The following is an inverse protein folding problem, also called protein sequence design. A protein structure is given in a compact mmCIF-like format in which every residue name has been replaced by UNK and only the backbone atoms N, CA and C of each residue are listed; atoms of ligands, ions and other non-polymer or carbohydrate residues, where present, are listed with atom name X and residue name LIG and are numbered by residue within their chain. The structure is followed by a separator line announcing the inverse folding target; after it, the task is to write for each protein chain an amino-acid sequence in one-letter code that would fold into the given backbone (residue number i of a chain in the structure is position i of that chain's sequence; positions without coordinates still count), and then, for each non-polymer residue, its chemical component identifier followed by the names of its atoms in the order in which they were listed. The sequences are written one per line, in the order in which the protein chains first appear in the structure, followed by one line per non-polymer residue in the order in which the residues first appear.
data_IF_267382324042
#
_entry.id   IF_267382324042
#
_cell.length_a   1.000
_cell.length_b   1.000
_cell.length_c   1.000
_cell.angle_alpha   90.00
_cell.angle_beta   90.00
_cell.angle_gamma   90.00
#
_symmetry.space_group_name_H-M   'P 1'
#
loop_
_entity.id
_entity.type
_entity.pdbx_description
1 polymer ?
#
# COMPACT_ATOMS: atom_id res chain seq x y z
N UNK A 1 41.70 63.45 -11.41
CA UNK A 1 41.28 62.81 -10.88
C UNK A 1 40.07 62.20 -11.32
N UNK A 2 39.74 60.94 -10.91
CA UNK A 2 38.06 60.83 -12.26
C UNK A 2 37.57 59.98 -11.26
N UNK A 3 36.17 60.08 -11.20
CA UNK A 3 35.07 59.36 -10.79
C UNK A 3 33.88 58.96 -11.67
N UNK A 4 34.37 57.66 -12.45
CA UNK A 4 33.83 57.11 -13.43
C UNK A 4 32.36 56.00 -12.40
N UNK A 5 30.90 56.94 -12.48
CA UNK A 5 29.97 55.55 -11.90
C UNK A 5 29.83 54.61 -12.81
N UNK A 6 30.28 53.68 -12.23
CA UNK A 6 29.94 51.97 -12.93
C UNK A 6 28.86 51.42 -12.60
N UNK A 7 27.65 51.24 -13.52
CA UNK A 7 26.85 50.82 -13.30
C UNK A 7 26.92 49.76 -12.76
N UNK A 8 26.76 48.81 -11.42
CA UNK A 8 26.61 47.62 -10.59
C UNK A 8 25.45 46.92 -11.58
N UNK A 9 25.32 45.81 -12.58
CA UNK A 9 25.10 45.15 -13.42
C UNK A 9 24.80 43.79 -12.06
N UNK A 10 23.71 44.16 -11.03
CA UNK A 10 23.88 42.79 -10.48
C UNK A 10 23.22 41.31 -11.09
N UNK A 11 23.83 40.73 -11.23
CA UNK A 11 23.74 39.38 -11.68
C UNK A 11 22.63 38.74 -10.93
N UNK A 12 21.47 38.37 -11.66
CA UNK A 12 20.02 37.69 -11.23
C UNK A 12 21.14 36.26 -10.78
N UNK A 13 21.11 36.43 -9.71
CA UNK A 13 21.50 34.32 -9.03
C UNK A 13 20.43 33.50 -9.16
N UNK A 14 20.93 33.02 -10.38
CA UNK A 14 20.58 31.23 -11.23
C UNK A 14 20.42 30.74 -9.80
N UNK A 15 19.79 30.51 -8.32
CA UNK A 15 19.41 29.59 -7.29
C UNK A 15 19.16 27.94 -7.77
N UNK A 16 19.76 27.06 -8.34
CA UNK A 16 19.06 25.55 -8.20
C UNK A 16 18.50 25.03 -7.27
N UNK A 17 16.73 25.22 -7.43
CA UNK A 17 15.96 24.53 -6.91
C UNK A 17 16.43 23.31 -6.19
N UNK A 18 17.22 23.31 -4.76
CA UNK A 18 17.42 21.60 -4.22
C UNK A 18 16.04 20.81 -4.33
N UNK A 19 15.92 19.70 -4.53
CA UNK A 19 14.56 19.10 -4.69
C UNK A 19 14.49 18.77 -3.14
N UNK A 20 13.57 19.59 -2.32
CA UNK A 20 12.99 19.28 -0.96
C UNK A 20 12.53 17.51 -1.20
N UNK A 21 13.18 17.26 -0.40
CA UNK A 21 13.24 16.18 0.19
C UNK A 21 11.73 15.94 0.40
N UNK A 22 11.02 15.39 -0.08
CA UNK A 22 9.58 14.93 0.27
C UNK A 22 9.61 14.28 1.69
N UNK A 23 9.35 14.45 2.85
CA UNK A 23 9.17 13.37 3.79
C UNK A 23 8.60 12.00 3.37
N UNK A 24 9.26 11.09 4.01
CA UNK A 24 9.00 10.12 3.61
C UNK A 24 7.47 9.54 3.97
N UNK A 25 6.60 9.81 2.63
CA UNK A 25 5.41 9.62 3.00
C UNK A 25 4.89 8.20 2.21
N UNK A 26 3.91 7.22 2.88
CA UNK A 26 3.67 6.04 2.66
C UNK A 26 2.41 6.58 1.26
N UNK A 27 2.73 6.43 -0.28
CA UNK A 27 1.44 5.79 -0.87
C UNK A 27 0.43 5.10 -0.74
N UNK A 28 -0.33 5.16 0.28
CA UNK A 28 -1.94 4.55 0.87
C UNK A 28 -2.60 3.79 -0.81
N UNK A 29 -2.43 4.22 -1.62
CA UNK A 29 -3.04 3.47 -3.09
C UNK A 29 -2.55 2.50 -3.51
N UNK A 30 -1.05 3.00 -3.32
CA UNK A 30 0.20 2.27 -3.82
C UNK A 30 0.27 0.88 -3.07
N UNK A 31 0.14 1.30 -1.56
CA UNK A 31 0.34 0.10 -0.23
C UNK A 31 -0.67 -0.35 -0.50
N UNK A 32 -2.16 -0.56 -0.71
CA UNK A 32 -3.49 -1.17 -0.91
C UNK A 32 -3.32 -1.83 -2.19
N UNK A 33 -3.27 -1.09 -3.22
CA UNK A 33 -3.00 -2.22 -4.52
C UNK A 33 -1.85 -3.34 -4.06
N UNK A 34 -0.77 -3.12 -3.67
CA UNK A 34 0.10 -4.41 -3.52
C UNK A 34 0.10 -5.44 -2.75
N UNK A 35 -0.79 -4.86 -1.13
CA UNK A 35 -0.95 -5.50 -0.34
C UNK A 35 -2.54 -6.63 -0.86
N UNK A 36 -3.22 -6.00 -1.17
CA UNK A 36 -4.48 -6.48 -1.80
C UNK A 36 -4.36 -7.34 -2.49
N UNK A 37 -3.63 -7.05 -3.67
CA UNK A 37 -2.81 -8.43 -4.56
C UNK A 37 -1.99 -9.26 -4.54
N UNK A 38 -1.35 -9.16 -3.58
CA UNK A 38 -0.39 -10.01 -2.45
C UNK A 38 -1.34 -10.87 -1.88
N UNK A 39 -2.18 -10.62 -1.48
CA UNK A 39 -3.36 -11.39 -0.19
C UNK A 39 -4.06 -12.27 -1.13
N UNK A 40 -4.70 -11.51 -2.11
CA UNK A 40 -5.84 -12.26 -2.91
C UNK A 40 -4.76 -13.49 -3.91
N UNK A 41 -3.65 -12.82 -4.31
CA UNK A 41 -2.81 -14.30 -4.77
C UNK A 41 -2.54 -15.41 -4.56
N UNK A 42 -1.84 -14.92 -2.78
CA UNK A 42 -1.81 -15.98 -1.86
C UNK A 42 -2.75 -16.63 -1.72
N UNK A 43 -4.01 -16.20 -1.76
CA UNK A 43 -5.48 -16.57 -1.51
C UNK A 43 -5.97 -17.71 -2.71
N UNK A 44 -5.95 -17.27 -3.68
CA UNK A 44 -5.69 -17.97 -5.09
C UNK A 44 -5.38 -19.70 -4.77
N UNK A 45 -3.90 -19.33 -4.85
CA UNK A 45 -2.44 -20.56 -4.59
C UNK A 45 -3.16 -21.26 -3.42
N UNK A 46 -4.05 -20.80 -2.13
CA UNK A 46 -3.50 -21.88 -1.31
C UNK A 46 -4.83 -22.40 -2.09
N UNK A 47 -5.75 -21.85 -2.21
CA UNK A 47 -7.18 -22.56 -2.57
C UNK A 47 -7.26 -23.71 -3.74
N UNK A 48 -5.99 -23.10 -4.64
CA UNK A 48 -5.97 -24.17 -5.88
C UNK A 48 -5.04 -24.98 -4.98
N UNK A 49 -4.46 -25.02 -4.22
CA UNK A 49 -3.43 -26.45 -3.51
C UNK A 49 -4.14 -27.30 -2.60
N UNK A 50 -5.37 -26.46 -1.94
CA UNK A 50 -6.24 -27.49 -1.17
C UNK A 50 -7.31 -28.30 -2.07
N UNK A 51 -7.06 -27.73 -3.55
CA UNK A 51 -8.01 -28.58 -4.54
C UNK A 51 -7.49 -29.79 -5.15
N UNK A 52 -5.92 -29.79 -5.01
CA UNK A 52 -5.07 -30.69 -5.63
C UNK A 52 -5.13 -31.68 -4.28
N UNK A 53 -4.93 -31.22 -3.07
CA UNK A 53 -4.62 -32.18 -2.07
C UNK A 53 -5.64 -32.04 -0.77
N UNK A 54 -6.78 -32.48 -1.30
CA UNK A 54 -8.01 -32.54 -0.27
C UNK A 54 -8.13 -33.14 0.99
N UNK A 55 -6.90 -34.04 0.93
CA UNK A 55 -6.68 -34.86 2.49
C UNK A 55 -6.27 -33.73 3.84
N UNK A 56 -5.49 -32.20 3.28
CA UNK A 56 -5.05 -31.73 4.34
C UNK A 56 -6.00 -30.43 4.23
N UNK A 57 -7.25 -30.80 5.10
CA UNK A 57 -8.05 -29.96 4.76
C UNK A 57 -7.78 -28.63 5.59
N UNK A 58 -7.64 -27.61 4.86
CA UNK A 58 -7.93 -25.76 5.74
C UNK A 58 -9.08 -25.44 5.27
N UNK A 59 -10.33 -26.19 5.22
CA UNK A 59 -11.30 -25.73 5.06
C UNK A 59 -11.97 -25.60 6.24
N UNK A 60 -11.80 -26.30 7.93
CA UNK A 60 -12.18 -25.62 8.46
C UNK A 60 -12.17 -24.49 9.20
N UNK A 61 -10.86 -24.27 8.91
CA UNK A 61 -10.12 -22.72 8.94
C UNK A 61 -10.90 -21.67 8.81
N UNK A 62 -11.14 -21.60 7.29
CA UNK A 62 -12.48 -21.03 6.41
C UNK A 62 -13.86 -20.85 6.45
N UNK A 63 -14.53 -22.34 7.34
CA UNK A 63 -15.46 -22.10 8.00
C UNK A 63 -16.08 -20.99 9.15
N UNK A 64 -14.50 -20.80 9.83
CA UNK A 64 -14.69 -20.54 11.10
C UNK A 64 -14.69 -18.41 10.85
N UNK A 65 -13.85 -18.33 10.15
CA UNK A 65 -14.11 -17.08 9.03
C UNK A 65 -15.28 -16.33 9.13
N UNK A 66 -15.96 -17.43 8.46
CA UNK A 66 -17.27 -16.44 7.58
C UNK A 66 -18.84 -17.70 7.80
N UNK A 67 -19.20 -17.35 8.48
CA UNK A 67 -21.15 -17.65 8.79
C UNK A 67 -22.20 -17.48 7.95
N UNK A 68 -21.22 -18.83 6.29
CA UNK A 68 -22.27 -18.39 5.35
C UNK A 68 -21.74 -19.52 3.94
N UNK A 69 -20.92 -20.10 4.66
CA UNK A 69 -19.87 -20.86 3.68
C UNK A 69 -20.35 -22.29 3.54
N UNK A 70 -21.25 -22.56 3.01
CA UNK A 70 -21.88 -23.24 2.30
C UNK A 70 -21.60 -25.07 1.69
N UNK A 71 -20.64 -24.32 0.76
CA UNK A 71 -20.14 -25.47 -0.05
C UNK A 71 -18.43 -24.38 -0.85
N UNK A 72 -18.04 -25.53 -1.19
CA UNK A 72 -16.50 -25.14 -2.29
C UNK A 72 -17.01 -24.63 -3.64
N UNK A 73 -17.74 -23.81 -3.52
CA UNK A 73 -18.23 -23.65 -5.42
C UNK A 73 -17.82 -22.45 -5.19
N UNK A 74 -17.77 -21.99 -6.98
CA UNK A 74 -17.15 -20.32 -7.32
C UNK A 74 -17.68 -19.24 -6.26
N UNK A 75 -18.80 -19.36 -6.18
CA UNK A 75 -19.16 -18.21 -5.12
C UNK A 75 -18.63 -17.74 -3.67
N UNK A 76 -17.93 -18.98 -3.22
CA UNK A 76 -17.40 -18.81 -1.59
C UNK A 76 -16.01 -18.68 -2.24
N UNK A 77 -15.22 -18.85 -3.43
CA UNK A 77 -13.95 -18.07 -4.01
C UNK A 77 -13.63 -17.22 -3.95
N UNK A 78 -14.93 -16.31 -5.32
CA UNK A 78 -15.14 -15.00 -5.10
C UNK A 78 -15.17 -14.21 -4.36
N UNK A 79 -15.76 -14.90 -3.22
CA UNK A 79 -16.18 -13.86 -1.76
C UNK A 79 -15.21 -13.96 -1.17
N UNK A 80 -14.45 -15.26 -0.61
CA UNK A 80 -13.27 -14.89 0.06
C UNK A 80 -12.03 -14.61 -0.74
N UNK A 81 -11.93 -14.01 -2.34
CA UNK A 81 -10.81 -13.23 -2.50
C UNK A 81 -11.23 -11.56 -2.96
N UNK A 82 -12.75 -11.69 -2.62
CA UNK A 82 -12.79 -9.85 -2.32
C UNK A 82 -12.93 -9.62 -0.49
N UNK A 83 -12.67 -10.81 -0.36
CA UNK A 83 -12.45 -10.25 1.53
C UNK A 83 -11.16 -10.29 1.55
N UNK A 84 -10.50 -10.93 0.91
CA UNK A 84 -8.55 -11.28 1.15
C UNK A 84 -8.13 -9.40 0.18
N UNK A 85 -9.11 -9.36 -0.61
CA UNK A 85 -8.11 -7.94 -1.50
C UNK A 85 -8.69 -6.91 0.02
N UNK A 86 -9.86 -7.21 -0.07
CA UNK A 86 -10.80 -6.22 1.22
C UNK A 86 -9.81 -6.01 2.70
N UNK A 87 -8.89 -7.15 3.03
CA UNK A 87 -8.24 -6.88 4.06
C UNK A 87 -6.87 -6.46 3.56
N UNK A 88 -6.27 -6.70 2.48
CA UNK A 88 -5.30 -5.75 2.04
C UNK A 88 -5.24 -4.55 1.60
N UNK A 89 -6.37 -4.01 1.39
CA UNK A 89 -7.09 -2.52 1.61
C UNK A 89 -6.92 -1.92 3.27
N UNK A 90 -7.86 -2.73 4.18
CA UNK A 90 -8.12 -2.11 5.42
C UNK A 90 -6.30 -2.33 6.21
N UNK A 91 -6.04 -3.05 5.91
CA UNK A 91 -4.04 -2.51 6.33
C UNK A 91 -3.91 -1.17 5.68
N UNK A 92 -3.78 -1.23 4.32
CA UNK A 92 -3.54 0.54 3.53
C UNK A 92 -3.99 1.38 4.27
N UNK A 93 -5.33 1.61 4.52
CA UNK A 93 -6.04 2.34 4.88
C UNK A 93 -6.15 3.05 6.27
N UNK A 94 -6.03 2.20 7.14
CA UNK A 94 -5.48 1.74 8.27
C UNK A 94 -3.77 2.58 8.85
N UNK A 95 -3.30 1.57 8.29
CA UNK A 95 -1.95 1.82 8.72
C UNK A 95 -1.13 2.77 7.61
N UNK A 96 -1.50 3.34 6.80
CA UNK A 96 -0.56 3.98 6.05
C UNK A 96 -1.22 5.66 6.54
N UNK A 97 -1.89 5.86 6.81
CA UNK A 97 -2.27 7.78 7.42
C UNK A 97 -1.66 7.34 8.76
N UNK A 98 -1.55 6.46 9.85
CA UNK A 98 -0.81 6.10 10.71
C UNK A 98 0.18 6.38 10.87
N UNK A 99 0.91 5.76 9.58
CA UNK A 99 2.35 5.94 9.31
C UNK A 99 2.34 7.08 9.07
N UNK A 100 2.07 7.82 8.23
CA UNK A 100 2.35 9.35 7.90
C UNK A 100 2.34 10.30 9.02
N UNK A 101 1.26 9.96 9.97
CA UNK A 101 1.21 10.65 11.36
C UNK A 101 2.00 10.47 12.25
N UNK A 102 2.78 9.77 12.09
CA UNK A 102 3.95 9.55 13.01
C UNK A 102 5.12 9.85 12.83
N UNK A 103 5.28 9.49 11.13
CA UNK A 103 6.92 10.10 10.53
C UNK A 103 6.63 11.42 10.71
N UNK A 104 5.36 12.31 10.14
CA UNK A 104 5.39 13.73 11.00
C UNK A 104 5.47 14.23 11.58
N UNK A 105 5.78 13.55 13.15
CA UNK A 105 5.41 13.54 14.51
C UNK A 105 6.55 13.34 15.33
N UNK A 106 7.14 12.37 14.66
CA UNK A 106 8.28 11.90 15.38
C UNK A 106 9.99 11.98 14.31
N UNK A 107 9.47 12.62 13.25
CA UNK A 107 10.63 12.81 12.15
C UNK A 107 11.08 13.99 12.00
N UNK A 108 10.66 14.80 13.33
CA UNK A 108 11.50 16.29 13.40
C UNK A 108 12.64 16.09 14.53
#
# INVERSE_FOLDING_TARGET
MPDADVPSTAKPRSGTRLPVQATPRIPVITLGMSLGLFLAVTFTLCVGFDLLFPDQAMYESWLRLLPGFTWLSWSSFFLGLAESFGYGWYVALVFGPLYNFFATRFGR
#
